data_IF_071954918069
#
_entry.id   IF_071954918069
#
_cell.length_a   1.000
_cell.length_b   1.000
_cell.length_c   1.000
_cell.angle_alpha   90.00
_cell.angle_beta   90.00
_cell.angle_gamma   90.00
#
_symmetry.space_group_name_H-M   'P 1'
#
loop_
_entity.id
_entity.type
_entity.pdbx_description
1 polymer ?
#
# COMPACT_ATOMS: atom_id res chain seq x y z
N UNK A 1 -0.20 -6.19 22.39
CA UNK A 1 0.06 -5.36 21.37
C UNK A 1 -0.59 -4.44 21.20
N UNK A 2 0.15 -3.15 20.42
CA UNK A 2 -0.48 -2.60 19.71
C UNK A 2 -0.85 -2.58 18.30
N UNK A 3 -1.85 -2.82 17.50
CA UNK A 3 -2.18 -2.44 16.16
C UNK A 3 -1.26 -1.41 15.72
N UNK A 4 -1.05 -1.56 14.47
CA UNK A 4 -0.29 -0.20 13.53
C UNK A 4 -1.35 -0.13 12.20
N UNK A 5 -2.09 1.04 11.94
CA UNK A 5 -1.98 1.30 10.61
C UNK A 5 -0.92 1.99 10.01
N UNK A 6 -1.25 2.24 8.67
CA UNK A 6 -0.82 2.73 7.21
C UNK A 6 -1.45 3.57 6.62
N UNK A 7 -1.10 4.69 6.54
CA UNK A 7 -1.94 5.81 5.24
C UNK A 7 -1.04 5.96 4.46
N UNK A 8 -1.15 5.58 3.49
CA UNK A 8 -0.11 5.72 2.24
C UNK A 8 -0.85 6.65 1.03
N UNK A 9 -0.63 7.97 0.90
CA UNK A 9 -0.99 8.62 -0.49
C UNK A 9 -0.18 8.44 -1.15
N UNK A 10 -0.65 8.66 -2.37
CA UNK A 10 0.28 8.23 -4.01
C UNK A 10 -0.56 8.75 -5.05
N UNK A 11 -0.28 9.52 -5.95
CA UNK A 11 -0.29 10.24 -7.04
C UNK A 11 0.27 8.87 -7.99
N UNK A 12 -0.66 9.13 -9.28
CA UNK A 12 -0.71 8.05 -10.40
C UNK A 12 0.17 9.26 -11.43
N UNK A 13 0.99 8.94 -12.21
CA UNK A 13 0.96 9.75 -13.47
C UNK A 13 -0.09 9.52 -14.34
N UNK A 14 0.39 11.14 -14.55
CA UNK A 14 -0.64 11.70 -16.25
C UNK A 14 -1.11 10.61 -16.98
N UNK A 15 -2.13 10.18 -17.06
CA UNK A 15 -2.51 8.94 -17.96
C UNK A 15 -2.39 7.96 -18.15
N UNK A 16 -1.97 7.53 -16.24
CA UNK A 16 -1.67 6.51 -15.79
C UNK A 16 -2.42 5.63 -14.81
N UNK A 17 -3.66 6.05 -14.29
CA UNK A 17 -4.13 6.16 -13.50
C UNK A 17 -4.80 4.71 -13.44
N UNK A 18 -5.07 4.18 -14.34
CA UNK A 18 -5.60 2.15 -14.91
C UNK A 18 -4.11 1.62 -14.83
N UNK A 19 -3.33 2.09 -15.46
CA UNK A 19 -1.93 0.91 -14.64
C UNK A 19 -1.58 0.71 -13.52
N UNK A 20 -1.88 1.94 -12.92
CA UNK A 20 -1.50 1.58 -11.47
C UNK A 20 -2.82 1.46 -10.47
N UNK A 21 -4.37 1.40 -10.85
CA UNK A 21 -4.77 0.60 -9.94
C UNK A 21 -4.44 -0.92 -10.60
N UNK A 22 -4.32 -1.53 -11.25
CA UNK A 22 -4.27 -2.41 -11.48
C UNK A 22 -2.83 -3.15 -10.87
N UNK A 23 -1.83 -2.49 -11.47
CA UNK A 23 -0.99 -3.04 -10.42
C UNK A 23 -0.74 -2.80 -8.71
N UNK A 24 -1.72 -1.72 -8.12
CA UNK A 24 -1.35 -1.33 -6.91
C UNK A 24 -2.48 -2.80 -6.18
N UNK A 25 -3.47 -3.60 -7.32
CA UNK A 25 -4.18 -4.57 -7.00
C UNK A 25 -3.72 -5.53 -6.86
N UNK A 26 -2.93 -6.24 -7.84
CA UNK A 26 -2.23 -6.85 -7.31
C UNK A 26 -1.31 -6.95 -6.12
N UNK A 27 -0.51 -6.14 -6.21
CA UNK A 27 -0.06 -5.99 -4.59
C UNK A 27 -1.20 -6.47 -3.51
N UNK A 28 -1.99 -5.62 -3.40
CA UNK A 28 -2.63 -6.00 -2.58
C UNK A 28 -3.49 -7.44 -2.49
N UNK A 29 -3.30 -8.40 -2.96
CA UNK A 29 -4.45 -9.30 -3.43
C UNK A 29 -2.95 -9.97 -2.72
N UNK A 30 -1.90 -9.86 -3.51
CA UNK A 30 -0.41 -10.51 -2.49
C UNK A 30 -0.25 -10.70 -1.10
N UNK A 31 -0.64 -9.20 -0.84
CA UNK A 31 -0.03 -8.80 0.79
C UNK A 31 -1.51 -9.44 1.37
N UNK A 32 -2.25 -9.64 0.95
CA UNK A 32 -3.89 -10.15 1.92
C UNK A 32 -3.81 -11.76 1.64
N UNK A 33 -2.77 -12.19 0.53
CA UNK A 33 -3.21 -13.67 0.83
C UNK A 33 -1.97 -14.25 1.32
N UNK A 34 -0.59 -13.45 1.71
CA UNK A 34 0.72 -14.12 2.15
C UNK A 34 1.36 -13.19 3.69
N UNK A 35 0.47 -12.29 3.75
CA UNK A 35 1.09 -11.75 5.15
C UNK A 35 -0.25 -12.13 6.53
N UNK A 36 0.25 -13.19 7.20
CA UNK A 36 -0.46 -13.41 7.88
C UNK A 36 -0.72 -12.08 9.00
N UNK A 37 0.20 -11.51 9.38
CA UNK A 37 -0.28 -10.02 10.46
C UNK A 37 -0.57 -8.75 9.97
N UNK A 38 -1.02 -8.92 8.71
CA UNK A 38 -1.41 -7.61 7.65
C UNK A 38 -3.38 -7.79 7.99
N UNK A 39 -3.65 -7.11 8.83
CA UNK A 39 -5.37 -7.58 8.67
C UNK A 39 -5.97 -6.92 7.56
N UNK A 40 -5.59 -6.16 7.29
CA UNK A 40 -6.21 -5.51 5.94
C UNK A 40 -4.92 -4.43 5.32
N UNK A 41 -5.44 -4.19 3.69
CA UNK A 41 -4.60 -4.19 3.24
C UNK A 41 -5.69 -3.74 1.33
N UNK A 42 -6.22 -2.08 1.55
CA UNK A 42 -6.71 -1.73 0.81
C UNK A 42 -6.78 -0.80 -0.24
N UNK A 43 -6.83 -0.57 -0.98
CA UNK A 43 -6.45 0.51 -1.78
C UNK A 43 -7.87 1.71 -2.64
N UNK A 44 -7.86 2.84 -2.20
CA UNK A 44 -9.25 3.86 -2.06
C UNK A 44 -8.87 4.68 -3.17
N UNK A 45 -9.84 4.74 -3.99
CA UNK A 45 -9.47 6.66 -4.24
C UNK A 45 -9.79 7.69 -3.38
N UNK A 46 -9.79 8.82 -4.41
CA UNK A 46 -10.41 10.16 -4.01
C UNK A 46 -11.51 11.08 -4.92
N UNK A 47 -11.22 12.08 -4.05
CA UNK A 47 -11.74 13.44 -5.24
C UNK A 47 -11.32 13.59 -6.66
N UNK A 48 -9.58 13.31 -6.73
CA UNK A 48 -8.34 13.57 -7.37
C UNK A 48 -8.75 12.28 -8.53
N UNK A 49 -8.82 12.41 -9.82
CA UNK A 49 -8.94 11.26 -10.69
C UNK A 49 -7.15 10.31 -10.12
N UNK A 50 -6.25 11.16 -10.25
CA UNK A 50 -4.99 10.63 -10.26
C UNK A 50 -4.46 9.94 -8.63
N UNK A 51 -5.40 10.48 -7.53
CA UNK A 51 -4.62 10.82 -6.57
C UNK A 51 -5.31 9.33 -5.68
N UNK A 52 -4.72 8.35 -4.89
CA UNK A 52 -5.05 7.47 -4.31
C UNK A 52 -4.98 6.79 -2.76
N UNK A 53 -5.19 6.47 -2.08
CA UNK A 53 -5.04 6.24 -0.86
C UNK A 53 -4.72 4.59 -0.34
N UNK A 54 -3.87 4.28 0.05
CA UNK A 54 -3.51 2.82 0.97
C UNK A 54 -4.07 2.44 2.48
N UNK A 55 -4.76 1.95 3.12
CA UNK A 55 -5.59 1.67 3.98
C UNK A 55 -4.76 0.42 4.71
N UNK A 56 -3.83 0.27 5.57
CA UNK A 56 -3.33 -1.15 5.77
C UNK A 56 -3.81 -0.65 7.53
N UNK A 57 -3.85 -2.14 7.92
CA UNK A 57 -3.66 -2.36 9.10
C UNK A 57 -2.71 -3.65 9.27
N UNK A 58 -2.17 -3.64 10.67
CA UNK A 58 -0.97 -4.65 11.05
C UNK A 58 -1.55 -5.17 12.46
N UNK A 59 -1.23 -6.27 12.83
CA UNK A 59 -1.17 -6.89 13.81
C UNK A 59 -0.76 -6.10 15.37
N UNK A 60 0.62 -5.95 14.85
CA UNK A 60 1.55 -5.16 15.63
C UNK A 60 2.63 -4.63 15.08
N UNK A 61 3.65 -3.72 15.73
CA UNK A 61 4.60 -3.27 14.84
C UNK A 61 5.75 -4.24 13.94
N UNK A 62 5.85 -5.06 14.55
CA UNK A 62 6.67 -6.32 13.51
C UNK A 62 5.98 -6.77 12.73
N UNK A 63 5.21 -6.54 12.30
CA UNK A 63 4.44 -6.93 11.42
C UNK A 63 4.51 -6.28 10.13
N UNK A 64 4.49 -4.65 10.61
CA UNK A 64 4.16 -3.13 9.94
C UNK A 64 5.62 -3.92 9.20
N UNK A 65 6.72 -3.48 10.17
CA UNK A 65 8.11 -3.79 9.49
C UNK A 65 8.84 -4.89 8.46
N UNK A 66 7.76 -5.96 9.28
CA UNK A 66 7.66 -6.80 8.11
C UNK A 66 7.46 -7.09 6.83
N UNK A 67 6.31 -5.84 6.40
CA UNK A 67 6.05 -5.85 5.28
C UNK A 67 6.94 -6.04 3.98
N UNK A 68 7.72 -4.31 4.22
CA UNK A 68 8.88 -4.04 3.29
C UNK A 68 9.89 -5.34 2.96
N UNK A 69 10.28 -6.27 3.94
CA UNK A 69 10.72 -7.28 3.33
C UNK A 69 10.48 -8.77 2.91
N UNK A 70 8.95 -8.73 2.45
CA UNK A 70 8.15 -9.46 1.77
C UNK A 70 8.89 -9.46 0.45
N UNK A 71 9.35 -10.70 -0.67
CA UNK A 71 9.51 -11.07 -2.03
C UNK A 71 8.27 -10.21 -2.64
N UNK A 72 7.41 -10.44 -2.52
CA UNK A 72 6.37 -10.16 -3.35
C UNK A 72 6.04 -8.07 -3.43
N UNK A 73 6.17 -7.82 -2.05
CA UNK A 73 6.01 -6.17 -1.86
C UNK A 73 7.12 -5.82 -2.70
N UNK A 74 8.17 -6.15 -2.72
CA UNK A 74 9.45 -5.47 -3.66
C UNK A 74 9.43 -5.32 -5.06
N UNK A 75 9.03 -6.78 -5.54
CA UNK A 75 8.64 -6.91 -6.71
C UNK A 75 7.30 -6.20 -7.42
N UNK A 76 6.09 -6.57 -6.67
CA UNK A 76 5.03 -5.87 -6.93
C UNK A 76 4.92 -4.39 -6.51
N UNK A 77 5.67 -3.98 -5.74
CA UNK A 77 5.72 -2.31 -5.39
C UNK A 77 6.70 -1.99 -6.72
N UNK A 78 7.66 -2.60 -7.36
CA UNK A 78 8.51 -1.58 -8.01
C UNK A 78 7.39 -1.93 -9.23
N UNK A 79 6.63 -2.62 -9.52
CA UNK A 79 6.08 -2.28 -10.69
C UNK A 79 4.81 -1.36 -10.52
N UNK A 80 4.40 -1.38 -9.66
CA UNK A 80 3.40 -0.14 -9.21
C UNK A 80 4.20 1.54 -9.45
N UNK A 81 5.59 1.08 -8.74
CA UNK A 81 6.23 2.50 -8.82
C UNK A 81 5.95 2.89 -10.07
N UNK A 82 6.81 1.99 -11.33
CA UNK A 82 6.69 2.95 -12.47
C UNK A 82 5.31 3.81 -13.16
N UNK A 83 3.95 3.99 -12.32
CA UNK A 83 2.78 4.63 -12.51
C UNK A 83 2.92 5.40 -11.38
N UNK A 84 3.32 5.50 -10.65
CA UNK A 84 3.89 6.57 -9.68
C UNK A 84 4.28 8.06 -10.13
N UNK A 85 3.76 9.52 -9.74
CA UNK A 85 4.16 10.62 -9.85
C UNK A 85 5.20 10.82 -8.48
N UNK A 86 6.03 10.03 -7.96
CA UNK A 86 7.38 10.89 -7.15
C UNK A 86 6.78 10.10 -5.71
N UNK A 87 7.73 9.69 -5.12
CA UNK A 87 7.54 8.89 -3.38
C UNK A 87 5.65 9.18 -2.81
N UNK A 88 5.25 7.67 -2.00
CA UNK A 88 4.51 8.18 -1.41
C UNK A 88 4.58 9.29 -0.13
N UNK A 89 3.61 9.87 0.09
CA UNK A 89 3.45 9.98 1.68
C UNK A 89 2.79 8.64 2.96
N UNK A 90 4.03 9.12 3.68
CA UNK A 90 3.12 7.76 4.41
C UNK A 90 2.92 8.02 5.91
N UNK A 91 1.87 7.90 6.52
CA UNK A 91 1.47 8.21 7.66
C UNK A 91 1.77 7.20 8.44
N UNK A 92 2.32 6.88 9.89
CA UNK A 92 2.62 5.45 10.39
C UNK A 92 1.78 5.79 11.55
N UNK A 93 0.55 5.18 12.34
CA UNK A 93 -0.17 5.62 13.22
C UNK A 93 -0.25 4.04 14.26
N UNK A 94 0.52 3.92 15.44
CA UNK A 94 -0.36 3.44 16.28
C UNK A 94 -1.17 3.19 16.99
N UNK A 95 -2.22 2.73 17.01
CA UNK A 95 -3.70 2.36 17.80
C UNK A 95 -3.37 2.78 19.17
N UNK A 96 -4.08 4.16 19.38
CA UNK A 96 -4.39 4.40 20.70
C UNK A 96 -5.32 4.04 21.95
#
# INVERSE_FOLDING_TARGET
MTAWCIVAKIKAKDGKAEDFVKAAKALSAAVNANEPGCLFYELHGTEDPLQFVFVERYKDEDAMKAHRGYPHFKELGRAMGEFMDGPPEIMRLPQV
#
